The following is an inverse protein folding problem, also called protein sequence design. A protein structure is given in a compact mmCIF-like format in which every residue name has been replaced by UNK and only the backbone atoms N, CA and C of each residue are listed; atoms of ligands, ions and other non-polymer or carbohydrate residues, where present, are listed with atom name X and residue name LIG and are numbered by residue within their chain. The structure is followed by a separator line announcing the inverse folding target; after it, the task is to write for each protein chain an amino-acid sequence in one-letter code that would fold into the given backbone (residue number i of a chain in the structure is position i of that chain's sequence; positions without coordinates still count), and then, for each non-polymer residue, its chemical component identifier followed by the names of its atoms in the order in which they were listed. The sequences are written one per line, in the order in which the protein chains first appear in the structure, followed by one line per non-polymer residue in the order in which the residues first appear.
data_IF_118257946772
#
_entry.id   IF_118257946772
#
_cell.length_a   1.000
_cell.length_b   1.000
_cell.length_c   1.000
_cell.angle_alpha   90.00
_cell.angle_beta   90.00
_cell.angle_gamma   90.00
#
_symmetry.space_group_name_H-M   'P 1'
#
loop_
_entity.id
_entity.type
_entity.pdbx_description
1 polymer ?
#
# COMPACT_ATOMS: atom_id res chain seq x y z
N UNK A 1 -14.27 -3.68 1.46
CA UNK A 1 -13.42 -4.39 1.72
C UNK A 1 -12.80 -3.95 3.36
N UNK A 2 -12.46 -4.82 3.52
CA UNK A 2 -11.63 -4.56 5.47
C UNK A 2 -9.99 -5.32 4.76
N UNK A 3 -8.90 -4.38 5.09
CA UNK A 3 -7.52 -4.28 4.95
C UNK A 3 -7.31 -4.80 6.27
N UNK A 4 -6.33 -6.14 6.31
CA UNK A 4 -6.21 -6.88 7.81
C UNK A 4 -4.41 -6.70 7.68
N UNK A 5 -3.81 -6.43 7.03
CA UNK A 5 -2.54 -6.10 6.27
C UNK A 5 -1.66 -5.69 5.45
N UNK A 6 -1.09 -4.85 5.80
CA UNK A 6 -0.28 -4.01 4.75
C UNK A 6 1.13 -4.20 5.40
N UNK A 7 2.22 -4.17 4.04
CA UNK A 7 3.94 -3.72 4.27
C UNK A 7 4.23 -3.26 2.50
N UNK A 8 5.76 -3.29 2.84
CA UNK A 8 6.14 -2.23 2.07
C UNK A 8 7.55 -2.79 2.42
N UNK A 9 8.02 -2.90 1.48
CA UNK A 9 9.60 -3.56 1.34
C UNK A 9 10.57 -2.64 0.47
N UNK A 10 11.75 -2.12 0.69
CA UNK A 10 12.81 -1.63 0.00
C UNK A 10 13.61 -2.27 -0.27
N UNK A 11 14.85 -2.18 -1.19
CA UNK A 11 16.19 -2.67 -1.96
C UNK A 11 17.38 -2.45 -2.04
N UNK A 12 17.14 -1.19 -1.19
CA UNK A 12 18.33 -0.30 -0.63
C UNK A 12 19.37 -1.13 -0.24
N UNK A 13 20.54 -0.78 -0.98
CA UNK A 13 21.98 -1.26 -0.90
C UNK A 13 22.88 -0.63 -0.07
N UNK A 14 22.48 0.61 0.55
CA UNK A 14 23.06 1.17 1.22
C UNK A 14 22.97 1.35 2.75
N UNK A 15 23.72 1.48 3.76
CA UNK A 15 23.53 1.51 5.20
C UNK A 15 23.56 2.54 6.04
N UNK A 16 24.15 3.81 5.09
CA UNK A 16 24.14 5.17 5.56
C UNK A 16 22.99 5.87 4.95
N UNK A 17 21.90 5.55 4.29
CA UNK A 17 21.00 5.88 3.66
C UNK A 17 19.99 6.54 4.32
N UNK A 18 19.22 7.69 4.29
CA UNK A 18 18.33 8.05 5.34
C UNK A 18 16.94 7.49 5.41
N UNK A 19 16.28 7.12 6.22
CA UNK A 19 14.95 6.28 6.31
C UNK A 19 14.08 6.81 5.12
N UNK A 20 13.28 5.60 4.68
CA UNK A 20 12.16 6.47 4.10
C UNK A 20 11.01 6.33 4.73
N UNK A 21 10.18 7.38 4.19
CA UNK A 21 8.95 7.94 5.20
C UNK A 21 7.72 7.04 4.14
N UNK A 22 7.12 6.18 4.90
CA UNK A 22 6.13 5.05 4.86
C UNK A 22 4.93 5.99 5.25
N UNK A 23 3.50 6.46 4.45
CA UNK A 23 2.14 6.97 5.22
C UNK A 23 1.31 5.96 4.56
N UNK A 24 0.54 5.14 5.05
CA UNK A 24 -0.83 4.93 4.97
C UNK A 24 -1.41 5.71 4.81
N UNK A 25 -2.81 6.01 3.55
CA UNK A 25 -3.63 7.04 3.64
C UNK A 25 -4.38 6.72 2.14
N UNK A 26 -5.81 7.73 2.87
CA UNK A 26 -6.83 7.73 1.80
C UNK A 26 -6.24 8.15 0.66
N UNK A 27 -6.94 8.45 -0.52
CA UNK A 27 -6.83 9.10 -1.72
C UNK A 27 -7.56 9.72 -2.63
N UNK A 28 -8.37 11.23 -3.13
CA UNK A 28 -9.23 11.37 -3.84
C UNK A 28 -9.10 11.20 -5.20
N UNK A 29 -8.18 11.23 -5.98
CA UNK A 29 -7.79 11.05 -6.94
C UNK A 29 -7.06 10.12 -7.38
N UNK A 30 -6.88 9.33 -8.56
CA UNK A 30 -6.12 8.03 -8.94
C UNK A 30 -4.84 8.04 -9.85
N UNK A 31 -4.49 9.30 -9.83
CA UNK A 31 -3.23 9.45 -10.19
C UNK A 31 -3.37 9.02 -11.97
N UNK A 32 -2.08 9.02 -12.24
CA UNK A 32 -1.58 8.06 -13.83
C UNK A 32 -0.78 6.79 -13.12
N UNK A 33 -1.65 5.68 -13.42
CA UNK A 33 -1.04 4.24 -13.03
C UNK A 33 -1.32 3.35 -13.98
N UNK A 34 -0.36 2.08 -13.76
CA UNK A 34 -0.96 1.08 -14.06
C UNK A 34 -1.87 0.05 -13.39
N UNK A 35 -2.84 -0.49 -13.99
CA UNK A 35 -4.24 -1.42 -12.97
C UNK A 35 -3.73 -2.54 -12.99
N UNK A 36 -3.30 -2.87 -11.98
CA UNK A 36 -3.26 -4.68 -11.55
C UNK A 36 -4.42 -5.90 -11.30
N UNK A 37 -4.30 -6.80 -11.31
CA UNK A 37 -5.54 -7.22 -10.66
C UNK A 37 -5.45 -8.48 -9.48
N UNK A 38 -5.80 -8.15 -8.37
CA UNK A 38 -5.58 -8.47 -7.12
C UNK A 38 -6.08 -10.27 -6.88
N UNK A 39 -5.43 -11.36 -6.75
CA UNK A 39 -5.49 -12.45 -6.51
C UNK A 39 -6.26 -12.84 -5.60
N UNK A 40 -7.53 -13.58 -5.54
CA UNK A 40 -7.99 -14.65 -4.76
C UNK A 40 -6.91 -15.34 -4.03
N UNK A 41 -6.85 -15.50 -3.02
CA UNK A 41 -6.17 -16.43 -1.28
C UNK A 41 -7.30 -18.09 -2.01
N UNK A 42 -8.23 -18.33 -2.05
CA UNK A 42 -8.92 -19.39 -2.09
C UNK A 42 -9.34 -19.31 -3.38
N UNK A 43 -8.69 -20.18 -4.32
CA UNK A 43 -9.41 -20.41 -5.73
C UNK A 43 -11.16 -20.96 -5.93
N UNK A 44 -11.70 -21.32 -5.13
CA UNK A 44 -12.73 -21.76 -5.22
C UNK A 44 -13.90 -20.91 -4.72
N UNK A 45 -13.61 -19.76 -4.23
CA UNK A 45 -14.75 -19.01 -4.04
C UNK A 45 -15.03 -18.57 -5.54
N UNK A 46 -16.39 -18.30 -5.79
CA UNK A 46 -17.53 -18.09 -6.48
C UNK A 46 -17.74 -16.44 -6.73
N UNK A 47 -17.21 -15.78 -5.81
CA UNK A 47 -17.83 -14.33 -5.85
C UNK A 47 -16.16 -13.30 -6.59
N UNK A 48 -16.48 -12.25 -7.27
CA UNK A 48 -15.95 -11.62 -8.18
C UNK A 48 -15.43 -10.67 -7.06
N UNK A 49 -13.56 -10.84 -7.03
CA UNK A 49 -12.96 -9.61 -6.23
C UNK A 49 -13.90 -8.22 -7.29
N UNK A 50 -14.32 -7.27 -6.94
CA UNK A 50 -14.74 -6.09 -7.58
C UNK A 50 -13.52 -4.50 -6.54
N UNK A 51 -12.06 -5.27 -6.41
CA UNK A 51 -11.05 -4.20 -5.71
C UNK A 51 -10.12 -4.58 -7.06
N UNK A 52 -9.69 -3.06 -7.14
CA UNK A 52 -8.01 -3.22 -8.31
C UNK A 52 -7.20 -2.59 -7.82
N UNK A 53 -6.18 -3.20 -7.51
CA UNK A 53 -5.20 -2.47 -7.23
C UNK A 53 -4.38 -1.64 -8.14
N UNK A 54 -3.42 -0.72 -8.19
CA UNK A 54 -3.06 0.12 -9.14
C UNK A 54 -1.19 -0.20 -8.95
N UNK A 55 0.17 -0.06 -9.49
CA UNK A 55 1.01 0.11 -9.34
C UNK A 55 1.59 1.15 -10.49
N UNK A 56 3.21 1.52 -10.07
CA UNK A 56 3.62 2.40 -11.77
C UNK A 56 3.23 3.62 -11.54
N UNK A 57 3.20 4.04 -10.71
CA UNK A 57 2.64 5.61 -10.98
C UNK A 57 3.35 6.72 -11.36
N UNK A 58 3.25 7.47 -12.22
CA UNK A 58 3.91 8.37 -13.06
C UNK A 58 3.47 10.09 -12.33
N UNK A 59 2.37 10.05 -12.49
CA UNK A 59 1.45 11.49 -11.57
C UNK A 59 1.52 10.48 -10.03
N UNK A 60 1.59 11.09 -8.99
CA UNK A 60 1.23 11.10 -7.86
C UNK A 60 -0.39 11.03 -7.82
N UNK A 61 -1.28 10.46 -7.14
CA UNK A 61 -2.26 10.53 -6.17
C UNK A 61 -2.61 11.56 -5.39
N UNK A 62 -3.74 12.45 -5.57
CA UNK A 62 -4.11 13.70 -4.13
C UNK A 62 -4.11 12.72 -3.18
N UNK A 63 -3.78 12.60 -1.86
CA UNK A 63 -3.52 12.59 -0.66
C UNK A 63 -4.88 13.29 -0.31
N UNK A 64 -5.37 12.54 0.86
CA UNK A 64 -6.38 12.74 1.98
C UNK A 64 -6.32 13.13 3.15
N UNK A 65 -6.63 11.93 4.02
CA UNK A 65 -6.48 11.51 5.49
C UNK A 65 -5.05 10.36 5.64
N UNK A 66 -4.00 10.87 6.28
CA UNK A 66 -3.05 9.96 6.70
C UNK A 66 -3.57 9.05 7.77
N UNK A 67 -3.94 7.40 7.88
CA UNK A 67 -3.98 6.59 8.96
C UNK A 67 -2.42 6.50 10.18
N UNK A 68 -1.27 6.08 9.06
CA UNK A 68 -0.38 6.02 9.62
C UNK A 68 1.36 6.41 9.08
N UNK A 69 1.76 6.30 10.01
CA UNK A 69 3.41 7.12 9.70
C UNK A 69 4.35 5.96 9.81
N UNK A 70 5.52 5.18 9.07
CA UNK A 70 6.57 4.94 9.56
C UNK A 70 7.70 5.09 9.05
N UNK A 71 8.83 5.42 10.00
CA UNK A 71 10.02 5.56 9.12
C UNK A 71 10.90 3.86 9.31
N UNK A 72 11.21 3.73 7.77
CA UNK A 72 11.70 2.92 7.55
C UNK A 72 12.85 2.49 6.52
N UNK A 73 14.12 1.94 7.06
CA UNK A 73 15.31 1.88 6.76
C UNK A 73 15.15 1.39 5.16
N UNK A 74 15.63 2.32 4.38
CA UNK A 74 15.37 1.41 2.84
C UNK A 74 16.36 0.23 2.57
N UNK A 75 17.33 -0.70 3.25
CA UNK A 75 17.40 -1.81 3.57
C UNK A 75 16.40 -2.78 4.16
N UNK A 76 15.80 -2.21 4.49
CA UNK A 76 14.73 -2.94 5.03
C UNK A 76 13.47 -3.26 4.77
N UNK A 77 12.40 -3.69 5.30
CA UNK A 77 10.70 -3.24 5.08
C UNK A 77 10.53 -3.50 6.38
N UNK A 78 9.03 -3.56 6.00
CA UNK A 78 7.12 -3.09 7.28
C UNK A 78 6.93 -4.21 6.86
N UNK A 79 6.55 -4.78 7.77
CA UNK A 79 4.98 -5.77 7.09
C UNK A 79 4.26 -5.49 8.63
N UNK A 80 2.53 -4.98 8.78
CA UNK A 80 2.09 -4.73 10.08
C UNK A 80 0.90 -5.20 10.20
N UNK A 81 0.55 -6.29 10.84
CA UNK A 81 -0.76 -7.13 10.89
C UNK A 81 -1.82 -5.87 12.05
N UNK A 82 -2.99 -6.06 11.27
CA UNK A 82 -3.95 -4.80 12.22
C UNK A 82 -4.55 -5.83 12.78
N UNK A 83 -4.49 -5.73 14.39
CA UNK A 83 -5.34 -7.31 15.09
C UNK A 83 -6.53 -6.43 14.83
N UNK A 84 -7.87 -7.23 14.96
CA UNK A 84 -9.05 -7.82 15.28
C UNK A 84 -10.35 -6.63 15.64
N UNK A 85 -10.45 -6.07 14.58
CA UNK A 85 -11.21 -4.68 15.53
C UNK A 85 -10.51 -3.65 14.44
N UNK A 86 -9.28 -3.40 14.34
CA UNK A 86 -8.54 -2.29 13.70
C UNK A 86 -8.10 -2.25 12.57
N UNK A 87 -8.92 -2.90 11.60
CA UNK A 87 -9.33 -3.02 10.02
C UNK A 87 -9.30 -2.05 9.71
N UNK A 88 -8.56 -1.38 8.48
CA UNK A 88 -9.13 -0.29 8.03
C UNK A 88 -10.35 -0.86 6.74
N UNK A 89 -11.26 -0.33 7.24
CA UNK A 89 -12.26 0.00 6.00
C UNK A 89 -12.20 0.71 4.71
N UNK A 90 -12.45 0.02 3.96
CA UNK A 90 -12.48 0.80 2.30
C UNK A 90 -13.69 0.36 2.27
N UNK A 91 -14.89 1.62 1.79
CA UNK A 91 -15.81 1.88 1.38
C UNK A 91 -15.70 1.52 -0.45
N UNK A 92 -16.83 1.52 -0.63
CA UNK A 92 -17.25 1.13 -2.17
C UNK A 92 -16.46 2.64 -3.74
N UNK A 93 -15.46 2.54 -4.03
CA UNK A 93 -15.24 3.60 -4.79
C UNK A 93 -14.02 4.50 -4.21
N UNK A 94 -13.87 4.42 -2.88
CA UNK A 94 -12.96 4.89 -2.20
C UNK A 94 -11.49 4.64 -2.22
N UNK A 95 -10.29 5.06 -1.99
CA UNK A 95 -9.21 4.49 -2.25
C UNK A 95 -8.10 4.44 -1.17
N UNK A 96 -7.46 3.59 -1.19
CA UNK A 96 -6.42 3.50 -0.11
C UNK A 96 -4.84 3.68 -0.74
N UNK A 97 -3.90 3.58 -0.73
CA UNK A 97 -2.80 3.72 -0.95
C UNK A 97 -1.26 3.91 0.17
N UNK A 98 -0.52 2.83 -0.08
CA UNK A 98 1.03 3.44 0.37
C UNK A 98 1.74 4.50 -0.02
N UNK A 99 2.09 5.50 0.23
CA UNK A 99 3.00 6.34 -0.08
C UNK A 99 4.34 6.48 0.25
N UNK A 100 4.82 6.28 -0.76
CA UNK A 100 6.41 6.27 0.13
C UNK A 100 7.80 7.51 -0.62
N UNK A 101 8.24 8.08 0.85
CA UNK A 101 8.79 9.11 0.16
C UNK A 101 10.46 9.18 0.46
N UNK A 102 11.34 8.86 -0.03
CA UNK A 102 12.61 8.58 0.24
C UNK A 102 13.29 9.48 -0.27
N UNK A 103 14.32 10.17 0.53
CA UNK A 103 15.21 10.96 -0.19
C UNK A 103 16.32 10.71 -1.38
N UNK A 104 16.22 9.32 -1.74
CA UNK A 104 17.05 8.52 -2.97
C UNK A 104 16.23 7.85 -3.77
N UNK A 105 16.57 7.60 -4.98
CA UNK A 105 15.96 6.47 -5.99
C UNK A 105 15.83 5.10 -5.35
N UNK A 106 14.78 4.56 -4.69
CA UNK A 106 14.78 3.11 -4.43
C UNK A 106 13.75 2.41 -4.97
N UNK A 107 13.74 0.93 -5.19
CA UNK A 107 12.18 0.23 -5.55
C UNK A 107 11.92 0.33 -4.14
N UNK A 108 10.51 0.45 -4.44
CA UNK A 108 9.32 0.15 -3.37
C UNK A 108 8.43 -0.92 -3.89
N UNK A 109 8.06 -2.05 -2.68
CA UNK A 109 7.24 -3.13 -3.03
C UNK A 109 6.36 -3.35 -2.02
N UNK A 110 5.16 -2.56 -2.45
CA UNK A 110 4.11 -2.59 -1.91
C UNK A 110 3.07 -3.95 -1.56
N UNK A 111 2.16 -3.94 -0.50
CA UNK A 111 1.80 -5.50 -0.19
C UNK A 111 0.43 -4.60 0.40
N UNK A 112 -0.87 -5.73 0.32
CA UNK A 112 -2.27 -5.16 0.77
C UNK A 112 -2.53 -6.78 0.83
N UNK A 113 -3.32 -6.85 2.40
CA UNK A 113 -3.94 -8.19 2.76
C UNK A 113 -5.42 -7.86 3.50
N UNK A 114 -6.03 -8.25 2.54
CA UNK A 114 -7.61 -7.96 3.54
C UNK A 114 -9.02 -8.96 2.70
N UNK A 115 -9.84 -8.38 3.31
CA UNK A 115 -11.30 -9.92 2.80
C UNK A 115 -11.75 -8.37 1.82
N UNK A 116 -12.89 -8.87 1.38
CA UNK A 116 -13.84 -7.82 0.54
C UNK A 116 -15.51 -8.41 0.69
#
# INVERSE_FOLDING_TARGET
MLVNRFGVFFDGISTTAEPVQVRILRQTTAGTSSANTPVKRVNSDSETLQVTARDTFTVEPTNSDVYDVFEVHPQQGIDVILPFGQEIVVKGGDRLGIECTAPAAVNCRAKFWGEE
#
